data_IF_155752810427
#
_entry.id   IF_155752810427
#
_cell.length_a   1.000
_cell.length_b   1.000
_cell.length_c   1.000
_cell.angle_alpha   90.00
_cell.angle_beta   90.00
_cell.angle_gamma   90.00
#
_symmetry.space_group_name_H-M   'P 1'
#
loop_
_entity.id
_entity.type
_entity.pdbx_description
1 polymer ?
#
# COMPACT_ATOMS: atom_id res chain seq x y z
N UNK A 1 3.01 -0.34 -15.86
CA UNK A 1 2.85 -0.99 -15.55
C UNK A 1 1.84 -1.00 -15.13
N UNK A 2 1.01 -1.29 -15.21
CA UNK A 2 0.01 -1.24 -14.68
C UNK A 2 -0.55 -1.81 -14.13
N UNK A 3 -0.84 -1.97 -13.38
CA UNK A 3 -1.19 -1.99 -12.60
C UNK A 3 -2.48 -2.07 -12.49
N UNK A 4 -2.92 -2.81 -12.22
CA UNK A 4 -4.31 -2.85 -11.87
C UNK A 4 -4.87 -2.76 -10.93
N UNK A 5 -4.49 -1.52 -10.51
CA UNK A 5 -5.04 -1.24 -9.38
C UNK A 5 -6.34 -1.16 -9.22
N UNK A 6 -7.18 -1.89 -9.33
CA UNK A 6 -8.92 -1.75 -9.36
C UNK A 6 -9.60 -1.36 -10.78
N UNK A 7 -8.73 -1.97 -11.69
CA UNK A 7 -9.16 -1.78 -12.94
C UNK A 7 -10.56 -2.21 -13.30
N UNK A 8 -10.97 -1.81 -13.76
CA UNK A 8 -12.41 -1.93 -13.72
C UNK A 8 -12.73 -2.50 -15.04
N UNK A 9 -12.68 -3.01 -15.39
CA UNK A 9 -13.18 -3.69 -16.66
C UNK A 9 -13.65 -3.60 -17.29
N UNK A 10 -15.23 -3.39 -16.92
CA UNK A 10 -16.11 -3.77 -17.47
C UNK A 10 -16.70 -4.07 -17.93
N UNK A 11 -16.24 -3.99 -18.72
CA UNK A 11 -17.01 -4.62 -19.66
C UNK A 11 -18.24 -4.75 -20.00
N UNK A 12 -18.47 -4.57 -20.46
CA UNK A 12 -19.69 -4.55 -20.98
C UNK A 12 -20.34 -5.63 -20.84
N UNK A 13 -20.93 -5.45 -21.39
CA UNK A 13 -21.36 -6.52 -21.22
C UNK A 13 -22.37 -6.58 -21.66
N UNK A 14 -22.86 -6.87 -21.79
CA UNK A 14 -24.08 -7.15 -22.86
C UNK A 14 -24.91 -8.04 -21.97
N UNK A 15 -25.00 -7.72 -21.99
CA UNK A 15 -25.70 -8.47 -21.59
C UNK A 15 -27.34 -8.82 -21.81
N UNK A 16 -27.41 -8.87 -22.01
CA UNK A 16 -28.96 -9.62 -22.24
C UNK A 16 -29.56 -9.98 -21.60
N UNK A 17 -29.46 -10.72 -21.49
CA UNK A 17 -30.14 -11.43 -20.48
C UNK A 17 -30.39 -11.31 -19.52
N UNK A 18 -31.35 -11.41 -19.35
CA UNK A 18 -31.85 -11.37 -18.34
C UNK A 18 -31.25 -11.87 -16.92
N UNK A 19 -30.96 -12.03 -17.07
CA UNK A 19 -30.54 -12.77 -15.95
C UNK A 19 -30.04 -12.32 -14.57
N UNK A 20 -30.37 -11.95 -14.14
CA UNK A 20 -30.40 -11.69 -13.13
C UNK A 20 -29.56 -12.34 -12.51
N UNK A 21 -29.04 -12.24 -11.85
CA UNK A 21 -28.31 -12.40 -10.85
C UNK A 21 -27.97 -11.65 -10.58
N UNK A 22 -27.85 -11.47 -9.92
CA UNK A 22 -27.13 -10.81 -9.04
C UNK A 22 -25.47 -10.70 -9.12
N UNK A 23 -24.92 -10.72 -9.32
CA UNK A 23 -23.58 -10.65 -9.23
C UNK A 23 -23.10 -10.06 -7.91
N UNK A 24 -22.56 -10.42 -7.25
CA UNK A 24 -22.24 -10.02 -6.27
C UNK A 24 -21.13 -8.94 -6.51
N UNK A 25 -21.36 -8.02 -6.51
CA UNK A 25 -20.00 -7.32 -6.56
C UNK A 25 -19.08 -7.73 -6.27
N UNK A 26 -18.22 -7.21 -7.02
CA UNK A 26 -17.09 -7.76 -7.51
C UNK A 26 -16.25 -6.58 -6.37
N UNK A 27 -15.82 -6.91 -5.65
CA UNK A 27 -15.10 -6.29 -4.83
C UNK A 27 -14.03 -5.58 -5.64
N UNK A 28 -13.44 -4.07 -5.96
CA UNK A 28 -12.58 -4.24 -6.32
C UNK A 28 -11.52 -4.25 -5.18
N UNK A 29 -10.38 -4.77 -5.56
CA UNK A 29 -9.17 -4.92 -4.44
C UNK A 29 -8.26 -4.20 -5.79
N UNK A 30 -7.84 -2.89 -4.57
CA UNK A 30 -6.36 -1.90 -4.89
C UNK A 30 -5.53 -2.82 -5.02
N UNK A 31 -4.11 -2.80 -5.70
CA UNK A 31 -3.34 -3.35 -5.77
C UNK A 31 -2.02 -2.63 -4.98
N UNK A 32 -1.51 -2.58 -3.68
CA UNK A 32 -0.42 -1.25 -3.13
C UNK A 32 0.61 -1.77 -3.84
N UNK A 33 1.70 -2.71 -4.59
CA UNK A 33 2.75 -2.45 -5.36
C UNK A 33 2.87 -1.76 -6.28
N UNK A 34 4.42 -0.85 -5.81
CA UNK A 34 4.72 -0.21 -6.99
C UNK A 34 5.10 1.07 -5.94
N UNK A 35 5.82 2.06 -6.90
CA UNK A 35 6.49 3.26 -6.11
C UNK A 35 5.46 4.06 -5.18
N UNK A 36 5.58 4.44 -3.93
CA UNK A 36 4.95 5.47 -3.43
C UNK A 36 5.57 6.09 -2.64
N UNK A 37 5.26 7.80 -2.92
CA UNK A 37 6.06 9.04 -2.25
C UNK A 37 4.79 9.74 -1.25
N UNK A 38 5.49 9.34 0.29
CA UNK A 38 5.23 10.16 1.17
C UNK A 38 5.39 12.02 1.20
N UNK A 39 4.14 12.49 1.62
CA UNK A 39 4.08 13.57 0.79
C UNK A 39 5.00 14.56 2.69
N UNK A 40 4.89 14.18 3.38
CA UNK A 40 5.79 14.81 4.28
C UNK A 40 7.52 15.20 4.23
N UNK A 41 7.67 14.28 3.67
CA UNK A 41 9.10 14.06 3.42
C UNK A 41 9.63 13.43 1.93
N UNK A 42 8.87 13.75 1.37
CA UNK A 42 9.21 13.48 -0.46
C UNK A 42 10.06 12.04 -0.27
N UNK A 43 9.87 11.32 0.60
CA UNK A 43 10.53 9.69 0.45
C UNK A 43 10.00 8.72 -0.20
N UNK A 44 10.47 8.32 -1.03
CA UNK A 44 9.87 7.04 -1.91
C UNK A 44 10.35 5.99 -1.41
N UNK A 45 8.72 4.55 -1.53
CA UNK A 45 8.67 3.64 -1.00
C UNK A 45 8.54 3.19 -2.48
N UNK A 46 9.02 1.46 -2.30
CA UNK A 46 8.38 0.60 -3.03
C UNK A 46 7.86 -0.46 -2.26
N UNK A 47 6.67 -0.77 -2.28
CA UNK A 47 6.16 -2.23 -1.94
C UNK A 47 6.05 -2.94 -3.23
N UNK A 48 6.16 -4.32 -2.76
CA UNK A 48 6.36 -5.36 -3.34
C UNK A 48 5.59 -7.14 -2.65
N UNK A 49 5.94 -7.78 -3.69
CA UNK A 49 5.22 -8.78 -3.01
C UNK A 49 6.86 -9.72 -2.43
N UNK A 50 6.31 -10.79 -1.48
CA UNK A 50 7.45 -11.13 -0.86
C UNK A 50 7.01 -12.43 -0.31
N UNK A 51 6.52 -13.11 -1.16
CA UNK A 51 6.49 -14.70 -0.44
C UNK A 51 4.83 -14.27 -0.52
N UNK A 52 4.00 -13.84 -0.96
CA UNK A 52 2.69 -13.37 -0.93
C UNK A 52 2.74 -12.44 0.54
N UNK A 53 3.23 -11.94 1.06
CA UNK A 53 2.78 -10.68 1.58
C UNK A 53 3.56 -9.47 1.39
N UNK A 54 3.76 -8.12 2.20
CA UNK A 54 3.81 -7.25 1.61
C UNK A 54 5.20 -6.56 2.21
N UNK A 55 6.09 -6.18 1.29
CA UNK A 55 7.22 -6.06 1.87
C UNK A 55 7.28 -4.49 1.73
N UNK A 56 8.18 -3.75 2.01
CA UNK A 56 8.68 -2.50 1.27
C UNK A 56 9.88 -1.74 1.85
N UNK A 57 10.67 -1.43 0.86
CA UNK A 57 11.87 -0.50 0.88
C UNK A 57 11.73 0.73 0.50
N UNK A 58 12.59 1.60 1.16
CA UNK A 58 13.01 3.23 0.68
C UNK A 58 13.71 3.00 -0.73
N UNK A 59 13.27 3.42 -1.63
CA UNK A 59 13.88 3.92 -2.71
C UNK A 59 14.54 4.79 -3.09
N UNK A 60 13.97 6.20 -2.94
CA UNK A 60 14.53 7.21 -2.57
C UNK A 60 14.21 8.51 -1.98
N UNK A 61 15.02 9.00 -1.50
CA UNK A 61 15.29 9.99 -0.06
C UNK A 61 14.88 11.23 -1.64
N UNK A 62 14.42 12.52 -0.62
CA UNK A 62 14.70 13.75 -0.80
C UNK A 62 15.66 14.68 -0.36
N UNK A 63 15.67 14.24 0.82
CA UNK A 63 16.72 15.18 1.89
C UNK A 63 18.09 14.37 1.76
N UNK A 64 19.12 15.19 1.20
CA UNK A 64 20.37 14.36 1.33
C UNK A 64 21.08 13.83 2.25
N UNK A 65 20.32 14.61 3.87
CA UNK A 65 21.34 13.65 4.77
C UNK A 65 20.98 12.23 5.48
N UNK A 66 19.73 12.01 4.31
CA UNK A 66 18.71 10.74 4.61
C UNK A 66 19.46 9.20 3.14
N UNK A 67 20.07 10.29 2.71
CA UNK A 67 20.83 9.13 1.55
C UNK A 67 21.19 7.93 2.09
N UNK A 68 21.89 7.55 3.41
CA UNK A 68 22.11 6.46 3.83
C UNK A 68 20.50 5.63 4.06
N UNK A 69 19.27 6.09 4.27
CA UNK A 69 18.20 5.08 4.43
C UNK A 69 17.81 4.21 3.02
N UNK A 70 18.43 4.74 1.93
CA UNK A 70 18.07 4.22 0.72
C UNK A 70 18.75 2.51 0.60
N UNK A 71 17.36 1.80 0.65
CA UNK A 71 17.67 0.32 0.79
C UNK A 71 17.60 -0.39 2.04
N UNK A 72 16.99 0.36 3.37
CA UNK A 72 16.26 -0.07 3.83
C UNK A 72 14.78 -0.40 3.78
N UNK A 73 14.65 -2.01 4.33
CA UNK A 73 13.82 -2.52 4.48
C UNK A 73 12.61 -2.22 5.39
N UNK A 74 11.47 -1.48 5.35
CA UNK A 74 10.89 -0.98 6.41
C UNK A 74 9.92 -1.45 6.50
N UNK A 75 8.88 -2.90 5.81
CA UNK A 75 8.07 -3.77 5.68
C UNK A 75 9.20 -5.21 5.61
N UNK A 76 8.67 -6.27 6.09
CA UNK A 76 9.18 -7.06 6.05
C UNK A 76 8.00 -8.00 5.94
N UNK A 77 6.97 -7.95 5.52
CA UNK A 77 6.17 -9.35 5.38
C UNK A 77 4.90 -9.08 5.97
N UNK A 78 4.21 -7.67 6.08
CA UNK A 78 2.56 -7.61 6.56
C UNK A 78 1.66 -8.56 5.71
N UNK A 79 0.89 -9.39 6.24
CA UNK A 79 -0.18 -10.00 6.51
C UNK A 79 -1.55 -9.57 5.73
N UNK A 80 -2.12 -9.55 4.71
CA UNK A 80 -3.35 -9.34 4.39
C UNK A 80 -4.48 -8.98 5.20
N UNK A 81 -4.80 -7.80 5.67
CA UNK A 81 -5.91 -8.36 7.04
C UNK A 81 -7.60 -7.77 6.87
N UNK A 82 -7.27 -7.32 5.87
CA UNK A 82 -8.65 -7.24 5.18
C UNK A 82 -8.37 -7.03 3.51
N UNK A 83 -9.86 -6.45 3.16
CA UNK A 83 -9.80 -6.41 1.58
C UNK A 83 -9.31 -4.73 1.99
N UNK A 84 -7.94 -4.69 0.80
CA UNK A 84 -7.18 -3.50 0.76
C UNK A 84 -6.80 -3.10 1.89
N UNK A 85 -6.27 -3.58 3.11
CA UNK A 85 -5.36 -3.77 4.26
C UNK A 85 -4.56 -4.93 4.70
N UNK A 86 -3.21 -4.74 5.04
CA UNK A 86 -2.09 -5.53 5.23
C UNK A 86 -1.88 -5.19 6.61
N UNK A 87 -1.14 -5.61 7.30
CA UNK A 87 -0.90 -5.10 8.37
C UNK A 87 0.28 -5.78 9.01
N UNK A 88 1.71 -5.34 9.63
CA UNK A 88 2.70 -6.14 9.99
C UNK A 88 3.82 -4.87 10.56
N UNK A 89 4.84 -5.64 10.93
CA UNK A 89 5.54 -4.65 11.88
C UNK A 89 5.88 -3.48 10.71
N UNK A 90 6.62 -2.70 11.18
CA UNK A 90 6.79 -1.01 10.91
C UNK A 90 7.82 -0.55 11.23
N UNK A 91 8.99 -0.29 10.55
CA UNK A 91 10.63 0.21 11.06
C UNK A 91 10.30 1.56 10.51
N UNK A 92 9.91 2.46 11.60
CA UNK A 92 10.46 3.61 11.31
C UNK A 92 12.24 3.86 11.05
N UNK A 93 12.23 3.93 10.03
CA UNK A 93 13.89 4.38 9.46
C UNK A 93 14.56 6.03 10.47
N UNK A 94 13.73 6.80 10.72
CA UNK A 94 14.56 8.28 10.95
C UNK A 94 14.56 7.84 12.98
N UNK A 95 14.20 6.81 13.41
CA UNK A 95 14.08 6.82 14.94
C UNK A 95 14.24 5.03 15.25
N UNK A 96 14.74 3.80 14.35
CA UNK A 96 14.94 3.01 14.55
C UNK A 96 14.15 1.99 15.24
N UNK A 97 12.51 2.37 15.48
CA UNK A 97 11.87 1.90 16.23
C UNK A 97 10.93 1.15 15.62
N UNK A 98 10.30 0.04 16.09
CA UNK A 98 9.45 -0.51 15.00
C UNK A 98 8.43 -0.46 15.76
N UNK A 99 6.91 -0.47 14.76
CA UNK A 99 5.41 0.41 15.04
C UNK A 99 4.57 -1.48 14.36
N UNK A 100 3.48 -0.78 14.89
CA UNK A 100 2.64 -2.02 14.07
C UNK A 100 1.91 -1.27 12.80
N UNK A 101 2.41 -1.81 11.93
CA UNK A 101 1.97 -0.93 10.71
C UNK A 101 0.73 -1.26 10.11
N UNK A 102 0.13 -0.17 9.31
CA UNK A 102 -0.93 -1.15 9.06
C UNK A 102 -1.47 0.06 7.16
N UNK A 103 -1.47 -0.52 5.73
CA UNK A 103 -1.38 -0.14 4.80
C UNK A 103 -2.92 -0.32 4.29
N UNK A 104 -3.72 0.50 4.20
CA UNK A 104 -4.48 0.43 3.66
C UNK A 104 -4.86 1.11 2.24
N UNK A 105 -5.36 0.57 1.56
CA UNK A 105 -5.43 0.85 -0.24
C UNK A 105 -6.80 1.79 -0.04
N UNK A 106 -6.70 3.35 -0.38
CA UNK A 106 -7.87 4.29 -0.30
C UNK A 106 -8.77 4.21 -1.44
N UNK A 107 -8.07 4.03 -3.20
CA UNK A 107 -8.61 3.65 -3.94
C UNK A 107 -7.20 3.41 -4.99
N UNK A 108 -7.00 3.82 -6.10
CA UNK A 108 -6.20 3.28 -6.88
C UNK A 108 -4.99 4.16 -7.04
N UNK A 109 -5.41 5.16 -6.91
CA UNK A 109 -3.74 6.44 -6.49
C UNK A 109 -3.54 6.57 -5.13
N UNK A 110 -4.20 5.87 -3.91
CA UNK A 110 -3.90 6.90 -2.65
C UNK A 110 -3.85 5.67 -1.35
N UNK A 111 -2.33 5.65 -1.03
CA UNK A 111 -2.12 4.55 -0.08
C UNK A 111 -2.07 5.29 1.02
N UNK A 112 -2.96 4.39 2.38
CA UNK A 112 -2.88 4.93 3.53
C UNK A 112 -1.73 4.15 4.38
N UNK A 113 -0.89 4.57 5.04
CA UNK A 113 -0.06 4.11 5.91
C UNK A 113 0.25 4.35 7.17
N UNK A 114 0.10 3.81 8.58
CA UNK A 114 -0.46 4.15 9.50
C UNK A 114 0.45 3.27 10.45
N UNK A 115 1.21 3.90 11.70
CA UNK A 115 1.67 3.02 12.74
C UNK A 115 1.56 3.31 13.47
N UNK A 116 1.19 2.36 14.34
CA UNK A 116 0.27 2.35 16.14
C UNK A 116 1.82 1.91 17.03
N UNK A 117 1.21 2.64 17.87
CA UNK A 117 2.26 1.77 19.28
C UNK A 117 0.77 1.73 20.46
N UNK A 118 0.62 0.72 21.18
CA UNK A 118 -0.95 0.82 21.83
C UNK A 118 -1.82 0.73 21.13
N UNK A 119 -2.28 2.26 21.64
CA UNK A 119 -3.91 2.48 21.30
C UNK A 119 -3.49 4.15 20.40
N UNK A 120 -2.35 4.31 20.21
CA UNK A 120 -2.37 5.13 19.60
C UNK A 120 -1.39 5.02 18.26
N UNK A 121 -2.26 5.64 17.11
CA UNK A 121 -2.09 5.20 15.91
C UNK A 121 -1.58 6.78 15.16
N UNK A 122 -0.42 7.02 14.31
CA UNK A 122 -0.31 7.88 12.94
C UNK A 122 -0.41 7.97 11.72
N UNK A 123 -1.03 8.42 10.68
CA UNK A 123 -0.91 7.87 9.58
C UNK A 123 -0.81 9.04 8.68
N UNK A 124 -0.92 8.68 6.98
CA UNK A 124 -0.50 9.90 6.09
C UNK A 124 -1.05 9.25 5.04
N UNK A 125 -1.60 10.05 4.23
CA UNK A 125 -1.94 9.04 2.74
C UNK A 125 -0.73 9.70 1.89
N UNK A 126 -0.20 8.75 1.06
CA UNK A 126 0.94 8.25 0.37
C UNK A 126 0.24 8.16 -1.07
N UNK A 127 1.03 9.35 -2.34
CA UNK A 127 0.52 9.31 -3.50
C UNK A 127 1.46 8.39 -4.50
N UNK A 128 0.98 8.26 -5.50
CA UNK A 128 1.99 7.37 -6.15
C UNK A 128 3.77 8.31 -6.68
N UNK A 129 4.14 7.31 -6.56
CA UNK A 129 5.72 8.35 -6.77
C UNK A 129 6.06 8.65 -8.30
#
# INVERSE_FOLDING_TARGET
MITNRCSSLLTRSVALTLSVTALPGIACAFDPYGTWMRPSTGTQVNFYDCAGKLCAKIVAVKDERRKSKIGTVIMAGAIKSADNQWKGDLLNADDGKVYTGVVTMQGPNALNLKGCVAFVCQGETWTEG
#
